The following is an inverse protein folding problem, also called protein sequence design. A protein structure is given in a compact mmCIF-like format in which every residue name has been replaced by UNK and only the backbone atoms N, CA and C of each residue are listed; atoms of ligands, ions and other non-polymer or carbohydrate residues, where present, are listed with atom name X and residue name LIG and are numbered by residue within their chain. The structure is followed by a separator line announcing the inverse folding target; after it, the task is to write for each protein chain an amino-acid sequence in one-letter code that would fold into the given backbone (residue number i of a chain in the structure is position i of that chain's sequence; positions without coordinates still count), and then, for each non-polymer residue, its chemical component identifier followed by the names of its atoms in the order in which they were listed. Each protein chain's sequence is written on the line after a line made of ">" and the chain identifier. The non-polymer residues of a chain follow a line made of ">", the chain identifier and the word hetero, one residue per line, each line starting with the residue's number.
data_IF_096573611401
#
_entry.id   IF_096573611401
#
_cell.length_a   1.000
_cell.length_b   1.000
_cell.length_c   1.000
_cell.angle_alpha   90.00
_cell.angle_beta   90.00
_cell.angle_gamma   90.00
#
_symmetry.space_group_name_H-M   'P 1'
#
loop_
_entity.id
_entity.type
_entity.pdbx_description
1 polymer ?
#
# COMPACT_ATOMS: atom_id res chain seq x y z
N UNK A 1 -18.58 -0.20 -12.19
CA UNK A 1 -18.11 0.69 -11.36
C UNK A 1 -16.72 1.19 -11.41
N UNK A 2 -16.08 2.30 -10.98
CA UNK A 2 -14.39 2.33 -11.03
C UNK A 2 -14.46 2.68 -9.56
N UNK A 3 -13.06 2.14 -9.52
CA UNK A 3 -12.75 2.92 -7.66
C UNK A 3 -12.34 4.04 -7.59
N UNK A 4 -13.03 4.33 -5.99
CA UNK A 4 -12.66 6.04 -6.01
C UNK A 4 -11.74 5.95 -5.08
N UNK A 5 -10.86 6.95 -4.68
CA UNK A 5 -9.92 6.95 -3.84
C UNK A 5 -10.59 8.20 -2.79
N UNK A 6 -10.14 8.05 -1.78
CA UNK A 6 -10.20 9.60 -0.93
C UNK A 6 -8.78 9.73 0.08
N UNK A 7 -8.16 10.74 -0.25
CA UNK A 7 -6.78 10.88 0.46
C UNK A 7 -6.58 11.94 1.20
N UNK A 8 -6.51 11.50 2.87
CA UNK A 8 -6.47 12.41 3.63
C UNK A 8 -5.24 12.20 4.06
N UNK A 9 -4.64 13.67 4.09
CA UNK A 9 -2.96 13.75 5.05
C UNK A 9 -3.15 14.04 6.58
N UNK A 10 -2.58 13.33 7.14
CA UNK A 10 -2.20 13.08 8.58
C UNK A 10 -1.39 13.57 9.05
N UNK A 11 -1.07 13.66 10.34
CA UNK A 11 0.17 14.22 11.15
C UNK A 11 1.78 13.11 11.16
N UNK A 12 2.07 13.10 10.03
CA UNK A 12 2.83 12.09 9.59
C UNK A 12 2.88 11.02 8.69
N UNK A 13 1.57 10.55 8.63
CA UNK A 13 1.18 9.65 7.78
C UNK A 13 0.10 9.71 6.45
N UNK A 14 -0.15 9.30 5.37
CA UNK A 14 -1.30 9.61 4.68
C UNK A 14 -2.44 8.48 5.18
N UNK A 15 -3.43 8.94 4.97
CA UNK A 15 -4.50 7.72 5.39
C UNK A 15 -5.28 7.53 3.56
N UNK A 16 -5.59 6.58 2.90
CA UNK A 16 -6.09 6.67 1.22
C UNK A 16 -7.34 5.52 1.94
N UNK A 17 -8.54 5.84 1.68
CA UNK A 17 -9.60 5.23 1.82
C UNK A 17 -10.15 4.58 0.16
N UNK A 18 -10.09 3.72 -0.14
CA UNK A 18 -10.48 3.14 -1.28
C UNK A 18 -11.80 2.29 -1.27
N UNK A 19 -12.96 2.24 -2.37
CA UNK A 19 -13.97 1.70 -2.75
C UNK A 19 -14.27 1.86 -4.03
N UNK A 20 -15.38 0.69 -4.41
CA UNK A 20 -16.08 0.23 -5.96
C UNK A 20 -15.23 -1.43 -5.84
N UNK A 21 -15.33 -1.57 -7.46
CA UNK A 21 -15.00 -2.35 -8.05
C UNK A 21 -13.38 -3.00 -8.15
N UNK A 22 -12.56 -3.69 -7.87
CA UNK A 22 -11.14 -3.56 -8.54
C UNK A 22 -10.82 -3.93 -9.67
N UNK A 23 -10.25 -3.14 -10.28
CA UNK A 23 -9.69 -3.11 -12.07
C UNK A 23 -8.11 -2.76 -11.65
N UNK A 24 -7.41 -3.65 -12.25
CA UNK A 24 -5.93 -3.80 -12.03
C UNK A 24 -5.95 -2.61 -12.80
N UNK A 25 -6.58 -1.86 -14.27
CA UNK A 25 -5.65 -0.85 -14.93
C UNK A 25 -6.46 0.17 -13.57
N UNK A 26 -7.31 0.39 -13.03
CA UNK A 26 -7.72 1.48 -11.97
C UNK A 26 -6.90 1.13 -10.65
N UNK A 27 -6.40 0.15 -10.49
CA UNK A 27 -5.41 0.05 -9.40
C UNK A 27 -4.33 0.28 -9.53
N UNK A 28 -3.27 0.74 -10.36
CA UNK A 28 -2.51 1.12 -10.90
C UNK A 28 -2.50 2.30 -11.01
N UNK A 29 -3.84 2.85 -12.16
CA UNK A 29 -3.67 4.69 -11.74
C UNK A 29 -3.61 5.05 -10.43
N UNK A 30 -4.79 4.69 -9.14
CA UNK A 30 -4.89 5.17 -8.01
C UNK A 30 -3.57 5.10 -7.17
N UNK A 31 -3.14 3.98 -7.24
CA UNK A 31 -1.61 4.08 -6.63
C UNK A 31 -0.58 5.02 -6.88
N UNK A 32 -0.59 5.20 -8.63
CA UNK A 32 0.33 6.44 -8.69
C UNK A 32 -0.44 7.78 -8.10
N UNK A 33 -1.55 8.09 -8.03
CA UNK A 33 -1.99 9.03 -7.38
C UNK A 33 -1.29 9.03 -5.69
N UNK A 34 -1.46 8.17 -5.17
CA UNK A 34 -1.11 7.90 -3.96
C UNK A 34 0.93 8.28 -3.56
N UNK A 35 1.59 8.07 -4.38
CA UNK A 35 2.33 8.00 -4.86
C UNK A 35 2.74 9.46 -4.95
N UNK A 36 2.35 10.17 -5.64
CA UNK A 36 2.07 11.74 -5.96
C UNK A 36 1.87 12.33 -4.63
N UNK A 37 0.71 11.80 -3.81
CA UNK A 37 0.59 12.54 -2.29
C UNK A 37 1.61 12.32 -1.47
N UNK A 38 2.12 10.89 -1.64
CA UNK A 38 3.52 10.85 -0.49
C UNK A 38 4.61 11.96 -0.54
N UNK A 39 4.85 11.98 -1.60
CA UNK A 39 5.65 13.29 -2.15
C UNK A 39 5.16 14.29 -1.99
N UNK A 40 3.65 14.61 -2.41
CA UNK A 40 3.49 16.15 -1.68
C UNK A 40 3.63 16.48 -0.08
N UNK A 41 3.33 15.87 0.38
CA UNK A 41 2.90 15.71 2.24
C UNK A 41 4.31 14.96 2.35
N UNK A 42 5.21 14.72 1.75
CA UNK A 42 6.72 14.25 2.22
C UNK A 42 6.29 13.49 3.63
N UNK A 43 5.17 12.46 3.08
CA UNK A 43 4.84 11.42 4.58
C UNK A 43 5.73 9.66 4.40
N UNK A 44 6.17 9.16 5.40
CA UNK A 44 6.81 8.03 5.36
C UNK A 44 5.68 6.82 5.64
N UNK A 45 4.75 7.05 5.98
CA UNK A 45 3.40 5.87 6.22
C UNK A 45 2.37 6.48 5.93
N UNK A 46 1.48 5.37 4.65
CA UNK A 46 0.58 5.15 4.33
C UNK A 46 0.09 3.71 5.11
N UNK A 47 -1.68 4.74 5.12
CA UNK A 47 -2.70 3.53 5.50
C UNK A 47 -3.41 3.40 4.88
N UNK A 48 -3.75 2.17 3.66
CA UNK A 48 -4.58 2.25 2.77
C UNK A 48 -5.91 1.12 3.10
N UNK A 49 -7.10 1.91 2.90
CA UNK A 49 -8.26 1.47 3.62
C UNK A 49 -9.16 0.88 2.42
N UNK A 50 -8.82 -0.33 2.14
CA UNK A 50 -9.43 -0.87 1.33
C UNK A 50 -10.75 -1.30 1.39
N UNK A 51 -11.08 -1.69 2.36
CA UNK A 51 -12.08 -2.85 2.93
C UNK A 51 -13.57 -2.40 2.37
N UNK A 52 -13.98 -1.24 1.17
CA UNK A 52 -15.00 -0.84 0.83
C UNK A 52 -14.73 -1.58 -0.57
N UNK A 53 -13.44 -2.08 -0.90
CA UNK A 53 -13.37 -2.98 -2.52
C UNK A 53 -14.17 -3.99 -2.65
N UNK A 54 -14.49 -4.41 -3.68
CA UNK A 54 -15.39 -5.46 -3.85
C UNK A 54 -14.38 -6.01 -5.04
N UNK A 55 -14.72 -7.16 -5.68
CA UNK A 55 -14.27 -8.33 -6.36
C UNK A 55 -13.27 -9.18 -5.35
N UNK A 56 -13.19 -10.11 -7.01
CA UNK A 56 -12.16 -11.38 -6.78
C UNK A 56 -10.76 -11.37 -7.55
N UNK A 57 -9.80 -10.56 -7.48
CA UNK A 57 -9.16 -10.28 -8.18
C UNK A 57 -7.94 -11.43 -8.58
N UNK A 58 -7.61 -11.64 -9.82
CA UNK A 58 -7.25 -13.01 -10.55
C UNK A 58 -5.62 -12.76 -9.73
N UNK A 59 -4.91 -14.00 -9.72
CA UNK A 59 -3.85 -13.94 -8.91
C UNK A 59 -2.87 -13.38 -10.33
N UNK A 60 -2.96 -13.61 -11.65
CA UNK A 60 -1.76 -12.64 -12.50
C UNK A 60 -1.53 -11.52 -12.26
N UNK A 61 -3.34 -11.03 -11.88
CA UNK A 61 -3.09 -9.29 -12.02
C UNK A 61 -2.96 -9.33 -10.66
N UNK A 62 -3.25 -9.89 -9.63
CA UNK A 62 -2.22 -9.56 -7.90
C UNK A 62 -0.40 -9.76 -8.16
N UNK A 63 -0.13 -10.62 -9.21
CA UNK A 63 1.07 -10.50 -9.75
C UNK A 63 1.37 -8.97 -10.03
N UNK A 64 1.07 -8.62 -11.04
CA UNK A 64 0.67 -7.62 -12.27
C UNK A 64 0.98 -6.38 -11.18
N UNK A 65 0.03 -6.45 -10.54
CA UNK A 65 0.39 -5.29 -9.22
C UNK A 65 1.31 -4.87 -8.45
N UNK A 66 1.84 -6.11 -7.82
CA UNK A 66 3.25 -6.29 -7.12
C UNK A 66 4.23 -5.72 -7.69
N UNK A 67 4.19 -6.61 -8.86
CA UNK A 67 5.36 -5.27 -9.51
C UNK A 67 5.11 -4.22 -9.69
N UNK A 68 4.20 -3.56 -10.70
CA UNK A 68 4.42 -2.57 -10.65
C UNK A 68 4.38 -1.40 -9.63
N UNK A 69 3.72 -1.78 -8.16
CA UNK A 69 3.44 -1.49 -7.25
C UNK A 69 5.14 -0.52 -6.44
N UNK A 70 5.88 -1.88 -7.06
CA UNK A 70 6.86 -1.96 -6.28
C UNK A 70 7.87 -1.01 -7.29
N UNK A 71 7.65 -1.39 -8.41
CA UNK A 71 8.87 -0.20 -9.86
C UNK A 71 8.37 0.75 -9.58
N UNK A 72 6.83 1.09 -9.28
CA UNK A 72 6.61 2.32 -9.29
C UNK A 72 7.56 3.38 -8.30
N UNK A 73 7.26 2.54 -6.80
CA UNK A 73 8.01 2.80 -5.81
C UNK A 73 9.35 3.19 -5.65
N UNK A 74 10.09 2.14 -6.47
CA UNK A 74 11.63 2.69 -6.54
C UNK A 74 11.69 3.64 -7.48
N UNK A 75 10.83 3.85 -8.64
CA UNK A 75 10.64 4.76 -9.92
C UNK A 75 10.38 6.21 -8.88
N UNK A 76 9.86 6.75 -8.27
CA UNK A 76 9.24 7.68 -7.76
C UNK A 76 10.22 8.34 -6.40
N UNK A 77 11.04 7.23 -6.14
CA UNK A 77 12.23 7.22 -5.21
C UNK A 77 11.70 7.11 -3.58
N UNK A 78 10.59 6.72 -3.08
CA UNK A 78 10.11 6.86 -1.82
C UNK A 78 9.88 5.30 -0.92
N UNK A 79 11.39 4.70 -1.61
CA UNK A 79 11.21 3.42 -1.11
C UNK A 79 11.62 3.10 0.00
N UNK A 80 11.41 4.05 1.13
CA UNK A 80 11.43 3.79 2.16
C UNK A 80 9.79 4.12 2.97
N UNK A 81 9.39 4.69 2.06
CA UNK A 81 7.96 4.30 2.66
C UNK A 81 7.28 3.12 2.58
N UNK A 82 6.77 3.24 4.06
CA UNK A 82 6.38 1.66 4.39
C UNK A 82 4.24 2.31 3.90
N UNK A 83 3.75 1.28 3.63
CA UNK A 83 2.36 0.74 3.24
C UNK A 83 1.72 -0.32 3.90
N UNK A 84 0.75 -0.11 4.77
CA UNK A 84 -0.11 -0.73 5.56
C UNK A 84 -1.54 -1.01 4.42
N UNK A 85 -1.76 -2.21 3.79
CA UNK A 85 -3.13 -2.08 3.18
C UNK A 85 -4.16 -2.55 4.16
N UNK A 86 -5.20 -2.42 4.16
CA UNK A 86 -6.47 -3.00 5.00
C UNK A 86 -7.20 -3.37 3.95
N UNK A 87 -7.72 -4.90 3.89
CA UNK A 87 -8.43 -5.23 2.82
C UNK A 87 -9.48 -6.43 2.99
N UNK A 88 -10.82 -6.73 2.75
CA UNK A 88 -11.02 -7.93 3.26
C UNK A 88 -11.07 -9.23 1.89
N UNK A 89 -11.12 -10.62 2.60
CA UNK A 89 -11.50 -11.42 1.37
C UNK A 89 -12.63 -11.05 0.88
N UNK A 90 -12.89 -11.55 -1.31
CA UNK A 90 -11.65 -12.34 -1.73
C UNK A 90 -10.79 -11.31 -2.28
N UNK A 91 -10.70 -9.65 -1.68
CA UNK A 91 -9.47 -8.71 -2.41
C UNK A 91 -8.55 -9.15 -1.95
N UNK A 92 -8.04 -9.13 -0.87
CA UNK A 92 -7.48 -10.05 0.72
C UNK A 92 -7.05 -10.95 -0.14
N UNK A 93 -5.70 -11.33 -0.55
CA UNK A 93 -5.42 -13.00 -1.05
C UNK A 93 -4.95 -13.44 0.18
N UNK A 94 -5.43 -14.92 0.64
CA UNK A 94 -5.11 -15.42 1.82
C UNK A 94 -3.77 -15.68 1.35
N UNK A 95 -3.07 -16.28 0.85
CA UNK A 95 -1.58 -16.68 0.59
C UNK A 95 -0.67 -15.35 0.33
N UNK A 96 -1.58 -13.96 0.19
CA UNK A 96 -0.20 -12.23 0.37
C UNK A 96 0.43 -12.65 -0.67
N UNK A 97 -0.07 -13.32 -1.47
CA UNK A 97 0.35 -13.49 -3.22
C UNK A 97 1.27 -11.89 -3.59
N UNK A 98 0.24 -11.34 -3.88
CA UNK A 98 0.83 -10.00 -4.39
C UNK A 98 1.63 -9.15 -3.57
N UNK A 99 1.68 -9.23 -2.08
CA UNK A 99 2.58 -8.41 -1.24
C UNK A 99 4.01 -9.18 -0.95
N UNK A 100 3.67 -10.48 -1.31
CA UNK A 100 5.40 -11.28 -1.42
C UNK A 100 6.09 -10.71 -2.64
N UNK A 101 4.89 -10.47 -3.97
CA UNK A 101 5.96 -10.01 -4.99
C UNK A 101 6.07 -8.84 -4.75
N UNK A 102 5.67 -8.04 -4.16
CA UNK A 102 6.29 -6.56 -4.17
C UNK A 102 7.20 -6.50 -3.19
N UNK A 103 7.24 -7.24 -2.25
CA UNK A 103 8.33 -7.37 -0.84
C UNK A 103 9.53 -8.09 -1.43
N UNK A 104 9.43 -8.61 -2.31
CA UNK A 104 10.53 -8.99 -3.20
C UNK A 104 11.23 -8.75 -4.11
N UNK A 105 10.36 -7.27 -4.26
CA UNK A 105 11.16 -6.67 -4.83
C UNK A 105 11.71 -5.25 -4.74
N UNK A 106 11.45 -5.49 -2.81
CA UNK A 106 11.91 -4.02 -2.47
C UNK A 106 11.10 -3.10 -1.89
N UNK A 107 10.07 -3.51 -2.59
CA UNK A 107 8.40 -2.12 -1.47
C UNK A 107 8.42 -2.83 0.07
N UNK A 108 8.29 -2.03 0.74
CA UNK A 108 8.44 -1.94 1.96
C UNK A 108 6.49 -2.09 2.32
N UNK A 109 5.96 -2.91 2.27
CA UNK A 109 4.57 -2.94 2.45
C UNK A 109 4.00 -4.53 3.20
N UNK A 110 2.66 -4.32 3.68
CA UNK A 110 2.21 -5.39 4.14
C UNK A 110 0.88 -5.17 4.07
N UNK A 111 -0.09 -6.52 4.23
CA UNK A 111 -1.60 -6.18 3.86
C UNK A 111 -1.98 -7.49 5.25
N UNK A 112 -3.45 -6.72 5.92
CA UNK A 112 -3.83 -6.78 6.89
C UNK A 112 -5.48 -7.34 6.72
N UNK A 113 -5.94 -7.64 7.46
CA UNK A 113 -7.14 -7.82 7.29
C UNK A 113 -8.23 -6.95 8.53
N UNK A 114 -7.70 -6.94 9.12
CA UNK A 114 -8.38 -5.65 10.09
C UNK A 114 -7.00 -4.16 10.57
N UNK A 115 -7.73 -3.35 10.87
CA UNK A 115 -7.54 -1.83 11.12
C UNK A 115 -6.20 -2.00 12.32
N UNK A 116 -7.03 -2.96 13.22
CA UNK A 116 -5.72 -2.30 14.27
C UNK A 116 -4.43 -2.98 13.81
N UNK A 117 -4.24 -4.22 13.38
CA UNK A 117 -3.23 -4.88 13.44
C UNK A 117 -2.53 -3.86 12.25
N UNK A 118 -2.88 -3.34 11.68
CA UNK A 118 -2.59 -2.20 10.38
C UNK A 118 -1.45 -1.19 11.06
N UNK A 119 -2.43 -0.49 12.11
CA UNK A 119 -2.08 0.69 12.77
C UNK A 119 -1.09 0.27 13.70
N UNK A 120 -1.02 -0.72 14.27
CA UNK A 120 0.13 -1.51 15.30
C UNK A 120 1.69 -1.58 14.38
N UNK A 121 1.07 -1.51 13.26
CA UNK A 121 2.24 -2.32 12.25
C UNK A 121 3.20 -0.98 11.84
N UNK A 122 2.22 -0.17 11.21
CA UNK A 122 2.23 1.38 11.39
C UNK A 122 3.13 2.26 12.01
N UNK A 123 2.99 2.10 13.80
CA UNK A 123 3.11 2.63 14.89
C UNK A 123 4.61 2.13 15.38
N UNK A 124 5.36 1.11 14.68
CA UNK A 124 6.32 0.95 15.21
C UNK A 124 7.75 0.97 13.44
N UNK A 125 8.88 1.55 14.15
CA UNK A 125 9.27 2.15 13.21
C UNK A 125 9.85 1.11 12.68
N UNK A 126 10.16 1.05 11.02
CA UNK A 126 11.03 -0.32 10.24
C UNK A 126 12.44 -0.56 11.00
N UNK A 127 12.81 -1.84 11.11
CA UNK A 127 14.36 -1.95 11.70
C UNK A 127 15.51 -0.86 10.87
N UNK A 128 15.25 -1.35 9.68
CA UNK A 128 16.28 -1.12 8.43
C UNK A 128 15.49 0.46 8.33
N UNK A 129 15.43 0.97 8.87
CA UNK A 129 15.10 2.12 8.40
C UNK A 129 16.46 3.23 8.79
N UNK A 130 16.78 3.63 7.98
CA UNK A 130 18.20 4.53 8.11
C UNK A 130 18.67 5.67 8.56
N UNK A 131 18.54 5.67 9.76
CA UNK A 131 18.76 6.53 10.57
C UNK A 131 18.34 6.52 12.16
N UNK A 132 18.09 5.54 11.78
CA UNK A 132 18.29 5.35 12.77
C UNK A 132 18.38 4.76 13.27
N UNK A 133 18.84 5.12 12.43
CA UNK A 133 19.06 5.23 12.74
C UNK A 133 19.73 4.58 13.45
N UNK A 134 20.09 4.19 13.45
CA UNK A 134 19.73 4.58 13.77
C UNK A 134 20.36 3.92 14.48
N UNK A 135 20.24 3.52 14.38
CA UNK A 135 20.84 3.08 14.84
C UNK A 135 20.89 2.81 14.97
N UNK A 136 20.82 2.52 15.51
CA UNK A 136 20.83 2.64 15.66
C UNK A 136 20.88 2.49 16.24
#
# INVERSE_FOLDING_TARGET
>A
MSMKLEICPELGFLTVRAVGEFSLEEAGRTFLEILEAVARYNVRKVLFDGRGLVGEPKTIERFYYGEFAARAVAAAAVRFTQFAYVLEVPVLDPWRFGEIVAVNRGMFVKAFDNLEDALEWLSVSPANEPDAGDNK
#
